data_IF_034188614898
#
_entry.id   IF_034188614898
#
_cell.length_a   1.000
_cell.length_b   1.000
_cell.length_c   1.000
_cell.angle_alpha   90.00
_cell.angle_beta   90.00
_cell.angle_gamma   90.00
#
_symmetry.space_group_name_H-M   'P 1'
#
loop_
_entity.id
_entity.type
_entity.pdbx_description
1 polymer ?
#
# COMPACT_ATOMS: atom_id res chain seq x y z
N UNK A 1 -5.77 -15.07 4.73
CA UNK A 1 -7.01 -14.00 4.90
C UNK A 1 -7.89 -14.80 3.90
N UNK A 2 -9.14 -14.13 3.67
CA UNK A 2 -10.46 -14.40 2.90
C UNK A 2 -10.12 -14.21 1.61
N UNK A 3 -10.65 -14.73 0.42
CA UNK A 3 -10.71 -14.14 -1.06
C UNK A 3 -11.21 -12.90 -0.75
N UNK A 4 -11.07 -11.81 -1.15
CA UNK A 4 -11.82 -10.30 -1.42
C UNK A 4 -12.22 -10.37 -3.04
N UNK A 5 -13.44 -10.20 -3.51
CA UNK A 5 -13.59 -10.34 -4.80
C UNK A 5 -14.10 -8.65 -4.95
N UNK A 6 -12.93 -8.50 -6.07
CA UNK A 6 -12.92 -6.83 -6.73
C UNK A 6 -13.37 -6.87 -7.85
N UNK A 7 -14.48 -5.97 -7.86
CA UNK A 7 -14.52 -5.93 -9.46
C UNK A 7 -13.67 -4.65 -9.82
N UNK A 8 -13.91 -4.43 -11.19
CA UNK A 8 -12.93 -3.80 -12.02
C UNK A 8 -12.83 -2.38 -11.87
N UNK A 9 -14.31 -1.94 -11.23
CA UNK A 9 -14.65 -0.22 -10.69
C UNK A 9 -13.64 0.23 -9.73
N UNK A 10 -13.57 -1.01 -8.70
CA UNK A 10 -13.31 -0.52 -7.61
C UNK A 10 -12.06 -0.86 -7.69
N UNK A 11 -11.05 -1.91 -8.95
CA UNK A 11 -10.15 -1.74 -8.58
C UNK A 11 -8.96 -0.56 -9.45
N UNK A 12 -9.96 -0.09 -9.92
CA UNK A 12 -9.46 0.93 -11.02
C UNK A 12 -9.37 2.58 -9.73
N UNK A 13 -10.00 2.20 -8.86
CA UNK A 13 -10.37 3.35 -7.71
C UNK A 13 -9.17 3.00 -6.89
N UNK A 14 -8.24 1.51 -6.62
CA UNK A 14 -7.27 1.16 -5.89
C UNK A 14 -6.48 2.30 -6.66
N UNK A 15 -6.03 1.75 -7.96
CA UNK A 15 -5.05 2.10 -8.89
C UNK A 15 -4.82 3.93 -9.24
N UNK A 16 -6.33 4.25 -9.06
CA UNK A 16 -5.93 5.98 -8.99
C UNK A 16 -5.47 6.40 -7.88
N UNK A 17 -5.86 5.89 -6.43
CA UNK A 17 -5.47 6.19 -5.25
C UNK A 17 -3.61 5.86 -5.21
N UNK A 18 -3.09 4.91 -6.06
CA UNK A 18 -1.75 4.45 -6.15
C UNK A 18 -0.93 5.67 -6.88
N UNK A 19 -1.51 5.54 -7.98
CA UNK A 19 -1.23 6.71 -8.77
C UNK A 19 -0.81 8.24 -7.65
N UNK A 20 -1.74 8.57 -7.01
CA UNK A 20 -1.76 9.92 -6.58
C UNK A 20 -0.93 9.74 -5.51
N UNK A 21 -0.30 8.79 -4.97
CA UNK A 21 0.58 8.52 -3.67
C UNK A 21 1.94 8.47 -4.54
N UNK A 22 2.24 7.46 -5.65
CA UNK A 22 3.48 7.86 -6.22
C UNK A 22 3.54 9.25 -7.13
N UNK A 23 2.83 10.13 -6.72
CA UNK A 23 2.97 11.11 -6.89
C UNK A 23 3.16 12.37 -6.17
N UNK A 24 2.78 11.83 -4.96
CA UNK A 24 2.64 13.20 -4.09
C UNK A 24 3.97 14.43 -3.64
N UNK A 25 5.37 13.48 -3.58
CA UNK A 25 6.33 14.43 -3.52
C UNK A 25 6.80 15.49 -4.56
N UNK A 26 5.69 15.37 -6.23
CA UNK A 26 5.92 16.20 -7.05
C UNK A 26 7.16 15.64 -7.83
N UNK A 27 8.11 14.13 -7.75
CA UNK A 27 9.10 13.57 -8.35
C UNK A 27 8.26 13.01 -9.52
N UNK A 28 9.27 12.09 -10.07
CA UNK A 28 9.09 11.70 -11.11
C UNK A 28 8.76 10.11 -10.56
N UNK A 29 7.73 9.43 -10.93
CA UNK A 29 7.45 7.80 -10.30
C UNK A 29 8.59 7.27 -10.31
N UNK A 30 8.98 6.98 -9.10
CA UNK A 30 9.85 5.68 -9.26
C UNK A 30 9.68 4.39 -9.96
N UNK A 31 10.70 3.70 -10.68
CA UNK A 31 10.49 2.60 -11.36
C UNK A 31 9.93 1.53 -10.61
N UNK A 32 10.10 1.56 -9.46
CA UNK A 32 9.52 0.13 -8.36
C UNK A 32 7.64 0.71 -8.10
N UNK A 33 7.62 2.04 -8.05
CA UNK A 33 6.15 2.16 -7.50
C UNK A 33 5.48 1.94 -9.18
N UNK A 34 5.86 2.55 -10.31
CA UNK A 34 5.49 2.43 -11.11
C UNK A 34 5.57 0.94 -11.66
N UNK A 35 6.48 0.11 -11.75
CA UNK A 35 6.02 -1.49 -12.34
C UNK A 35 5.10 -2.15 -10.91
N UNK A 36 5.21 -1.87 -10.00
CA UNK A 36 3.85 -1.96 -9.14
C UNK A 36 2.56 -1.73 -9.21
N UNK A 37 2.39 -0.65 -9.83
CA UNK A 37 0.69 -0.23 -10.28
C UNK A 37 1.13 -0.63 -11.75
N UNK A 38 1.80 -0.70 -12.41
CA UNK A 38 1.33 -1.34 -13.55
C UNK A 38 1.08 -2.94 -13.93
N UNK A 39 1.32 -3.09 -13.26
CA UNK A 39 1.62 -5.04 -12.73
C UNK A 39 -0.15 -4.62 -12.23
N UNK A 40 -0.49 -4.08 -11.14
CA UNK A 40 -1.58 -4.05 -10.93
C UNK A 40 -2.55 -3.62 -12.00
N UNK A 41 -2.61 -2.76 -12.60
CA UNK A 41 -3.31 -2.15 -13.70
C UNK A 41 -3.75 -2.91 -14.78
N UNK A 42 -2.97 -3.98 -15.09
CA UNK A 42 -2.98 -5.36 -16.44
C UNK A 42 -4.05 -5.80 -16.27
N UNK A 43 -5.09 -6.10 -15.25
CA UNK A 43 -6.00 -6.88 -14.87
C UNK A 43 -7.26 -6.11 -15.07
N UNK A 44 -7.00 -4.78 -15.42
CA UNK A 44 -8.10 -3.74 -15.09
C UNK A 44 -8.62 -3.20 -16.77
N UNK A 45 -9.99 -3.71 -17.20
CA UNK A 45 -10.56 -3.31 -18.38
C UNK A 45 -9.87 -1.69 -18.98
N UNK A 46 -9.37 -1.90 -19.83
CA UNK A 46 -9.26 -0.69 -20.24
C UNK A 46 -10.46 0.57 -20.67
N UNK A 47 -10.38 2.13 -19.99
CA UNK A 47 -11.21 2.70 -20.00
C UNK A 47 -11.70 2.49 -18.48
N UNK A 48 -11.88 1.91 -17.58
CA UNK A 48 -12.85 1.74 -16.57
C UNK A 48 -12.55 2.96 -15.89
N UNK A 49 -13.68 3.94 -15.61
CA UNK A 49 -13.74 4.93 -14.44
C UNK A 49 -13.35 4.22 -13.12
N UNK A 50 -12.54 5.14 -12.26
CA UNK A 50 -12.25 5.34 -10.57
C UNK A 50 -13.59 5.70 -10.58
N UNK A 51 -14.95 5.11 -9.93
CA UNK A 51 -15.90 5.62 -9.54
C UNK A 51 -16.95 4.87 -8.68
N UNK A 52 -16.20 3.65 -8.66
CA UNK A 52 -16.66 3.26 -7.40
C UNK A 52 -17.01 3.39 -5.65
N UNK A 53 -17.87 3.24 -5.43
CA UNK A 53 -17.71 3.56 -3.90
C UNK A 53 -17.01 2.54 -3.11
N UNK A 54 -16.28 2.98 -2.59
CA UNK A 54 -15.08 2.03 -0.91
C UNK A 54 -15.95 1.79 -0.24
N UNK A 55 -17.46 1.24 0.07
CA UNK A 55 -18.12 1.10 1.35
C UNK A 55 -17.84 -0.15 2.34
N UNK A 56 -17.56 -1.00 2.10
CA UNK A 56 -16.81 -2.44 2.11
C UNK A 56 -15.83 -2.43 3.08
N UNK A 57 -15.63 -2.97 4.53
CA UNK A 57 -14.38 -3.08 5.22
C UNK A 57 -13.36 -3.69 4.90
N UNK A 58 -13.80 -4.73 3.73
CA UNK A 58 -12.32 -5.47 3.49
C UNK A 58 -12.01 -4.77 2.58
N UNK A 59 -12.48 -4.78 1.44
CA UNK A 59 -12.12 -3.35 0.24
C UNK A 59 -11.02 -2.11 1.00
N UNK A 60 -11.91 -1.35 1.89
CA UNK A 60 -10.87 -0.48 2.15
C UNK A 60 -9.65 -0.44 2.77
N UNK A 61 -10.05 -1.81 3.67
CA UNK A 61 -8.44 -2.63 4.25
C UNK A 61 -7.99 -3.03 3.20
N UNK A 62 -8.18 -3.47 1.96
CA UNK A 62 -7.28 -4.00 0.84
C UNK A 62 -6.92 -2.34 -0.16
N UNK A 63 -7.82 -1.01 0.26
CA UNK A 63 -7.27 0.18 -0.27
C UNK A 63 -6.07 0.56 0.09
N UNK A 64 -6.11 0.77 1.59
CA UNK A 64 -5.17 1.39 2.51
C UNK A 64 -3.84 0.59 2.03
N UNK A 65 -3.78 -0.66 2.65
CA UNK A 65 -2.71 -1.55 2.07
C UNK A 65 -1.71 -1.64 0.88
N UNK A 66 -2.89 -1.01 -0.34
CA UNK A 66 -2.77 -0.82 -1.68
C UNK A 66 -1.47 0.29 -2.01
N UNK A 67 -1.98 1.66 -0.81
CA UNK A 67 -1.43 2.86 -0.83
C UNK A 67 -0.30 2.62 -0.07
N UNK A 68 -0.72 2.09 1.09
CA UNK A 68 0.90 1.90 1.79
C UNK A 68 1.76 0.84 1.12
N UNK A 69 1.45 0.08 0.44
CA UNK A 69 2.54 -0.59 -0.45
C UNK A 69 3.23 0.17 -1.32
N UNK A 70 2.54 0.87 -2.11
CA UNK A 70 3.40 1.90 -3.05
C UNK A 70 4.60 2.92 -2.40
N UNK A 71 3.65 3.64 -1.50
CA UNK A 71 4.65 4.76 -0.37
C UNK A 71 5.99 3.86 0.59
N UNK A 72 5.63 2.30 0.41
CA UNK A 72 6.66 1.80 0.91
C UNK A 72 7.80 1.16 -0.07
N UNK A 73 7.39 1.01 -1.47
CA UNK A 73 8.58 -0.07 -2.39
C UNK A 73 9.44 1.06 -2.30
N UNK A 74 9.91 2.25 -1.87
CA UNK A 74 11.19 2.51 -1.63
C UNK A 74 11.99 2.45 -0.45
N UNK A 75 11.55 2.46 0.66
CA UNK A 75 11.54 1.47 2.03
C UNK A 75 11.56 2.80 3.23
N UNK A 76 10.51 3.46 2.32
CA UNK A 76 10.90 5.25 3.58
C UNK A 76 8.91 5.33 2.94
N UNK A 77 8.14 6.10 3.73
CA UNK A 77 7.16 6.76 3.13
C UNK A 77 7.59 8.13 3.99
N UNK A 78 7.38 9.09 3.10
CA UNK A 78 7.51 10.59 3.25
C UNK A 78 6.39 11.00 4.09
N UNK A 79 6.89 12.32 4.28
CA UNK A 79 5.56 13.19 4.69
C UNK A 79 4.20 13.55 3.85
N UNK A 80 4.54 14.13 2.98
CA UNK A 80 4.13 14.59 2.02
C UNK A 80 2.69 12.89 1.28
N UNK A 81 3.66 11.77 1.12
CA UNK A 81 2.66 10.43 0.74
C UNK A 81 1.48 10.29 1.99
N UNK A 82 2.21 10.68 3.53
CA UNK A 82 0.89 10.10 4.64
C UNK A 82 0.01 11.12 4.26
N UNK A 83 0.49 12.51 3.90
CA UNK A 83 -0.78 13.64 3.99
C UNK A 83 -1.73 12.67 2.89
N UNK A 84 -1.17 12.68 1.70
CA UNK A 84 -1.97 11.89 0.68
C UNK A 84 -2.71 10.78 0.78
N UNK A 85 -1.88 9.71 1.27
CA UNK A 85 -2.74 8.64 1.95
C UNK A 85 -4.00 9.42 3.31
N UNK A 86 -3.70 9.88 4.05
CA UNK A 86 -4.66 10.48 4.59
C UNK A 86 -5.79 10.97 4.10
N UNK A 87 -5.67 12.10 3.27
CA UNK A 87 -6.62 12.35 2.45
C UNK A 87 -7.55 11.61 1.75
N UNK A 88 -7.14 10.03 1.22
CA UNK A 88 -7.08 9.11 0.64
C UNK A 88 -8.47 8.48 1.46
N UNK A 89 -7.56 7.94 2.23
CA UNK A 89 -8.68 7.35 3.52
C UNK A 89 -10.03 8.23 4.00
N UNK A 90 -9.42 9.39 4.31
CA UNK A 90 -10.73 10.12 4.43
C UNK A 90 -11.96 10.08 3.95
N UNK A 91 -11.63 10.25 2.30
CA UNK A 91 -12.43 10.41 1.37
C UNK A 91 -13.26 8.95 1.14
N UNK A 92 -12.34 7.58 1.88
CA UNK A 92 -13.34 6.44 1.86
C UNK A 92 -13.54 6.00 2.98
N UNK A 93 -13.79 7.07 4.41
CA UNK A 93 -14.35 7.20 5.47
C UNK A 93 -13.53 6.34 6.50
N UNK A 94 -12.31 6.14 6.32
CA UNK A 94 -11.03 5.30 7.25
C UNK A 94 -10.94 6.57 7.85
N UNK A 95 -10.05 6.29 9.34
CA UNK A 95 -9.49 7.30 10.10
C UNK A 95 -7.73 7.08 9.84
N UNK A 96 -7.16 7.78 11.02
CA UNK A 96 -5.41 7.58 11.31
C UNK A 96 -5.44 6.51 11.80
N UNK A 97 -6.15 5.58 12.69
CA UNK A 97 -5.88 4.49 13.18
C UNK A 97 -5.86 3.55 12.01
N UNK A 98 -6.97 3.28 11.21
CA UNK A 98 -6.83 2.87 10.41
C UNK A 98 -5.72 2.84 9.14
N UNK A 99 -5.50 4.04 9.11
CA UNK A 99 -3.82 4.13 8.13
C UNK A 99 -2.59 3.22 8.88
N UNK A 100 -2.86 3.70 10.05
CA UNK A 100 -1.73 2.97 11.20
C UNK A 100 -1.43 1.52 11.33
N UNK A 101 -2.75 0.61 11.15
CA UNK A 101 -3.15 -0.11 11.45
C UNK A 101 -2.70 -1.10 9.89
N UNK A 102 -2.51 -0.25 9.01
CA UNK A 102 -2.88 -0.95 7.87
C UNK A 102 -1.23 -1.16 7.35
N UNK A 103 -0.29 0.05 7.94
CA UNK A 103 0.99 0.46 7.60
C UNK A 103 1.70 -0.68 8.09
N UNK A 104 1.06 -1.07 9.94
CA UNK A 104 1.74 -2.15 10.31
C UNK A 104 1.61 -3.42 9.65
N UNK A 105 0.28 -3.43 9.48
CA UNK A 105 0.09 -4.99 8.29
C UNK A 105 1.07 -5.11 7.24
N UNK A 106 1.35 -4.09 6.71
CA UNK A 106 2.09 -4.41 5.30
C UNK A 106 3.63 -4.97 5.62
N UNK A 107 4.21 -3.74 6.60
CA UNK A 107 5.48 -4.11 7.59
C UNK A 107 5.50 -5.58 7.96
N UNK A 108 4.78 -5.91 8.83
CA UNK A 108 4.51 -7.25 8.63
C UNK A 108 5.00 -8.29 7.73
N UNK A 109 3.64 -8.20 6.79
CA UNK A 109 3.73 -9.15 5.69
C UNK A 109 4.93 -9.13 4.95
N UNK A 110 5.56 -7.90 5.23
CA UNK A 110 7.16 -8.16 4.49
C UNK A 110 8.10 -8.77 5.33
N UNK A 111 8.15 -8.72 6.16
CA UNK A 111 9.28 -8.83 7.36
C UNK A 111 8.64 -10.55 7.09
N UNK A 112 7.59 -10.83 7.00
CA UNK A 112 6.70 -12.45 7.19
C UNK A 112 7.93 -13.21 6.33
N UNK A 113 8.37 -12.68 5.02
CA UNK A 113 9.02 -13.74 4.02
C UNK A 113 10.13 -13.90 4.46
N UNK A 114 11.16 -13.45 5.50
CA UNK A 114 12.15 -13.63 6.24
C UNK A 114 11.75 -14.48 7.15
N UNK A 115 10.84 -14.80 7.66
CA UNK A 115 10.66 -15.97 8.80
C UNK A 115 10.82 -17.17 8.81
N UNK A 116 12.21 -17.85 9.47
CA UNK A 116 12.75 -19.15 9.29
C UNK A 116 14.42 -18.69 8.67
N UNK A 117 14.64 -17.65 8.13
CA UNK A 117 16.03 -17.30 8.12
C UNK A 117 17.35 -17.25 9.38
N UNK A 118 17.85 -18.43 9.27
CA UNK A 118 18.56 -18.15 10.41
C UNK A 118 20.15 -17.83 10.25
N UNK A 119 20.52 -18.15 9.48
CA UNK A 119 22.17 -17.41 8.96
C UNK A 119 22.50 -16.06 8.83
N UNK A 120 21.60 -15.50 8.33
CA UNK A 120 21.33 -13.84 8.29
C UNK A 120 20.25 -13.22 9.27
N UNK A 121 20.11 -13.29 9.89
CA UNK A 121 19.24 -13.06 10.78
C UNK A 121 19.65 -11.66 11.73
N UNK A 122 20.70 -11.34 11.82
CA UNK A 122 20.95 -9.90 12.28
C UNK A 122 20.66 -8.55 11.04
N UNK A 123 20.95 -8.99 9.81
CA UNK A 123 20.74 -8.56 8.26
C UNK A 123 19.05 -8.22 8.38
N UNK A 124 18.30 -9.66 8.85
CA UNK A 124 16.69 -9.25 8.85
C UNK A 124 16.27 -8.10 9.68
N UNK A 125 17.09 -8.43 11.21
CA UNK A 125 16.96 -7.43 12.20
C UNK A 125 17.02 -6.02 11.69
N UNK A 126 17.86 -5.75 11.25
CA UNK A 126 18.56 -4.59 10.61
C UNK A 126 17.51 -3.63 9.67
N UNK A 127 17.04 -4.31 8.57
CA UNK A 127 16.31 -4.01 7.96
C UNK A 127 14.82 -3.71 8.41
N UNK A 128 14.39 -4.64 9.27
CA UNK A 128 13.21 -4.75 10.04
C UNK A 128 13.32 -3.37 10.79
N UNK A 129 14.64 -3.00 11.78
CA UNK A 129 14.29 -1.49 12.34
C UNK A 129 14.04 -0.43 11.26
N UNK A 130 15.37 -0.47 10.02
CA UNK A 130 15.21 0.45 8.91
C UNK A 130 13.46 0.69 8.45
N UNK A 131 12.38 -0.40 8.28
CA UNK A 131 11.21 -0.23 8.52
C UNK A 131 10.53 0.23 9.62
N UNK A 132 11.13 0.04 10.78
CA UNK A 132 10.23 0.63 11.99
C UNK A 132 9.54 -0.57 12.53
N UNK A 133 10.53 -1.44 12.70
CA UNK A 133 9.56 -3.10 13.51
C UNK A 133 10.66 -3.40 13.98
N UNK A 134 10.16 -3.76 15.42
CA UNK A 134 10.87 -4.64 16.47
C UNK A 134 10.51 -6.22 16.28
N UNK A 135 11.46 -7.19 15.92
CA UNK A 135 11.05 -8.58 16.09
C UNK A 135 11.38 -9.01 16.96
N UNK A 136 10.42 -9.17 17.86
CA UNK A 136 9.76 -9.59 18.78
C UNK A 136 10.46 -11.38 18.95
#
# INVERSE_FOLDING_TARGET
TGAVDLDARTAAVIAAGMRRVATADGEALHPNELSLIEDFEKDIPPGTQPTATIGDAAIRSIYLKSLVMVALADGRISEEEKDVIMDLAQSVGADRGDVDQATEDVKREFISIFKGVTHFRDQVETLAAELGISLD
#
